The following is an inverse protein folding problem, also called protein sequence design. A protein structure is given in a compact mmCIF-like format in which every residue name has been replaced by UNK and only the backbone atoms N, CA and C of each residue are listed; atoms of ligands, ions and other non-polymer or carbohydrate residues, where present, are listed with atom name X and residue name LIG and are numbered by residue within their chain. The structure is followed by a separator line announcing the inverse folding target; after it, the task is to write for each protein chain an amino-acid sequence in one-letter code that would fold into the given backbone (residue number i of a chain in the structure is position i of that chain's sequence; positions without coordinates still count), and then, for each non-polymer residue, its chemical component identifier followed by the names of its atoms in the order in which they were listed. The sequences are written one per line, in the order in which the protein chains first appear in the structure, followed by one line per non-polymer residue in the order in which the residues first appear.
data_IF_428619423655
#
_entry.id   IF_428619423655
#
_cell.length_a   1.000
_cell.length_b   1.000
_cell.length_c   1.000
_cell.angle_alpha   90.00
_cell.angle_beta   90.00
_cell.angle_gamma   90.00
#
_symmetry.space_group_name_H-M   'P 1'
#
loop_
_entity.id
_entity.type
_entity.pdbx_description
1 polymer ?
#
# COMPACT_ATOMS: atom_id res chain seq x y z
N UNK A 1 -8.66 -11.80 -8.97
CA UNK A 1 -7.61 -11.01 -8.22
C UNK A 1 -6.66 -10.24 -9.08
N UNK A 2 -6.89 -8.78 -9.12
CA UNK A 2 -5.99 -7.97 -9.54
C UNK A 2 -4.57 -8.04 -9.46
N UNK A 3 -3.36 -8.53 -10.13
CA UNK A 3 -2.60 -7.97 -9.59
C UNK A 3 -1.78 -6.94 -9.54
N UNK A 4 -1.11 -7.03 -8.44
CA UNK A 4 0.25 -5.87 -8.19
C UNK A 4 1.02 -7.14 -7.80
N UNK A 5 1.75 -7.39 -8.47
CA UNK A 5 2.37 -9.18 -8.56
C UNK A 5 2.99 -9.07 -7.37
N UNK A 6 3.95 -7.74 -6.53
CA UNK A 6 4.79 -7.94 -5.66
C UNK A 6 3.28 -8.07 -4.06
N UNK A 7 2.56 -7.38 -4.14
CA UNK A 7 1.31 -7.27 -3.18
C UNK A 7 0.48 -8.57 -3.29
N UNK A 8 0.63 -9.21 -4.58
CA UNK A 8 -0.46 -10.51 -4.35
C UNK A 8 0.71 -12.01 -3.54
N UNK A 9 2.03 -11.41 -3.83
CA UNK A 9 2.87 -12.67 -3.57
C UNK A 9 2.98 -12.14 -1.97
N UNK A 10 3.40 -11.15 -1.13
CA UNK A 10 2.98 -10.80 -0.38
C UNK A 10 1.85 -11.10 0.62
N UNK A 11 0.77 -11.43 0.15
CA UNK A 11 -0.51 -11.45 0.76
C UNK A 11 -0.89 -13.30 0.61
N UNK A 12 -0.14 -13.71 -0.44
CA UNK A 12 0.08 -15.47 0.07
C UNK A 12 0.73 -15.75 1.09
N UNK A 13 1.94 -14.94 0.83
CA UNK A 13 3.53 -15.45 2.17
C UNK A 13 2.64 -15.79 3.84
N UNK A 14 1.52 -14.14 3.75
CA UNK A 14 0.70 -14.03 4.92
C UNK A 14 -0.01 -14.87 5.19
N UNK A 15 -0.71 -15.24 4.01
CA UNK A 15 -1.73 -16.78 3.97
C UNK A 15 -0.96 -18.07 4.74
N UNK A 16 0.21 -18.12 4.39
CA UNK A 16 1.11 -18.99 4.65
C UNK A 16 1.39 -19.16 5.57
N UNK A 17 1.60 -17.81 6.57
CA UNK A 17 1.89 -17.57 7.98
C UNK A 17 3.18 -17.51 8.07
N UNK A 18 3.72 -16.46 7.47
CA UNK A 18 4.92 -15.85 7.05
C UNK A 18 5.16 -14.92 7.65
N UNK A 19 4.01 -14.00 8.11
CA UNK A 19 3.81 -12.84 8.64
C UNK A 19 2.48 -12.65 8.70
N UNK A 20 2.25 -11.67 9.76
CA UNK A 20 1.18 -11.12 10.14
C UNK A 20 1.11 -9.38 9.33
N UNK A 21 0.04 -9.10 8.62
CA UNK A 21 0.04 -7.81 7.98
C UNK A 21 -0.89 -7.33 8.65
N UNK A 22 -0.65 -5.64 8.10
CA UNK A 22 -1.47 -5.01 8.78
C UNK A 22 -1.48 -3.38 7.82
N UNK A 23 -2.74 -3.01 8.27
CA UNK A 23 -2.91 -2.02 7.14
C UNK A 23 -3.77 -0.84 7.95
N UNK A 24 -3.80 0.63 7.74
CA UNK A 24 -4.99 1.38 8.06
C UNK A 24 -6.20 1.06 6.88
N UNK A 25 -7.21 1.80 7.51
CA UNK A 25 -8.56 2.37 6.99
C UNK A 25 -7.85 3.50 5.66
N UNK A 26 -7.09 4.06 6.21
CA UNK A 26 -6.44 5.28 5.36
C UNK A 26 -5.63 4.84 3.62
N UNK A 27 -4.89 3.80 4.00
CA UNK A 27 -3.78 2.96 3.53
C UNK A 27 -4.79 2.45 2.39
N UNK A 28 -5.92 1.75 2.74
CA UNK A 28 -7.05 1.03 1.61
C UNK A 28 -7.41 2.33 0.71
N UNK A 29 -7.89 3.53 1.24
CA UNK A 29 -8.82 4.93 0.86
C UNK A 29 -7.51 5.08 -0.23
N UNK A 30 -6.11 5.18 0.01
CA UNK A 30 -5.08 5.87 -0.66
C UNK A 30 -4.97 5.39 -2.00
N UNK A 31 -4.78 4.07 -2.02
CA UNK A 31 -4.56 2.83 -2.96
C UNK A 31 -6.13 3.01 -3.76
N UNK A 32 -7.02 2.89 -3.44
CA UNK A 32 -8.22 3.84 -4.55
C UNK A 32 -7.93 4.93 -5.42
N UNK A 33 -7.45 5.84 -4.76
CA UNK A 33 -7.87 7.26 -5.21
C UNK A 33 -6.15 7.80 -6.20
N UNK A 34 -5.40 6.52 -5.46
CA UNK A 34 -4.12 6.48 -6.50
C UNK A 34 -4.21 5.95 -7.66
N UNK A 35 -5.55 5.52 -7.86
CA UNK A 35 -6.17 4.10 -9.29
C UNK A 35 -6.51 5.81 -10.04
N UNK A 36 -8.15 6.32 -9.52
CA UNK A 36 -8.50 7.30 -9.76
C UNK A 36 -7.57 8.48 -10.33
N UNK A 37 -6.60 8.77 -9.71
CA UNK A 37 -5.32 9.50 -10.69
C UNK A 37 -5.10 9.41 -11.69
N UNK A 38 -4.18 8.10 -11.85
CA UNK A 38 -3.68 7.21 -13.38
C UNK A 38 -4.97 6.89 -14.05
N UNK A 39 -6.43 6.79 -13.69
CA UNK A 39 -7.33 6.74 -14.49
C UNK A 39 -7.39 8.13 -15.15
N UNK A 40 -7.29 9.47 -14.52
CA UNK A 40 -7.73 10.92 -14.93
C UNK A 40 -6.52 10.78 -15.96
N UNK A 41 -4.59 10.52 -15.71
CA UNK A 41 -3.56 11.28 -16.56
C UNK A 41 -3.68 10.29 -17.78
N UNK A 42 -4.19 9.11 -17.28
CA UNK A 42 -4.48 8.11 -18.90
C UNK A 42 -5.22 8.97 -19.90
N UNK A 43 -5.80 10.22 -19.22
CA UNK A 43 -6.90 10.61 -20.75
C UNK A 43 -6.16 12.05 -21.42
N UNK A 44 -4.62 12.12 -20.84
CA UNK A 44 -4.38 13.14 -21.26
C UNK A 44 -2.90 12.99 -22.03
N UNK A 45 -2.88 11.59 -22.09
CA UNK A 45 -1.89 11.46 -23.80
C UNK A 45 -0.73 11.81 -24.11
N UNK A 46 0.47 11.88 -22.98
CA UNK A 46 2.04 11.71 -23.59
C UNK A 46 2.99 10.59 -23.34
N UNK A 47 3.49 9.81 -23.66
CA UNK A 47 4.61 8.87 -23.52
C UNK A 47 4.18 7.90 -22.85
N UNK A 48 2.67 7.89 -22.45
CA UNK A 48 2.59 6.31 -22.27
C UNK A 48 1.95 5.09 -22.73
N UNK A 49 1.86 5.50 -24.28
CA UNK A 49 1.56 4.19 -25.41
C UNK A 49 1.40 2.80 -25.11
N UNK A 50 2.81 2.69 -24.78
CA UNK A 50 3.10 1.19 -25.60
C UNK A 50 2.92 0.64 -23.67
N UNK A 51 3.53 1.21 -22.55
CA UNK A 51 3.14 0.81 -21.09
C UNK A 51 1.58 0.49 -21.25
N UNK A 52 0.41 1.37 -21.49
CA UNK A 52 -1.11 1.24 -21.45
C UNK A 52 -1.35 -0.20 -22.29
N UNK A 53 -0.66 -0.39 -23.51
CA UNK A 53 -1.02 -1.14 -24.01
C UNK A 53 -0.55 -2.90 -23.49
N UNK A 54 0.68 -2.52 -22.58
CA UNK A 54 0.96 -3.82 -22.29
C UNK A 54 -0.34 -3.80 -20.94
N UNK A 55 -0.32 -2.93 -19.82
CA UNK A 55 -1.80 -2.74 -19.02
C UNK A 55 -2.97 -2.98 -19.11
N UNK A 56 -3.40 -3.04 -20.46
CA UNK A 56 -4.75 -2.66 -21.31
C UNK A 56 -4.62 -4.13 -21.44
N UNK A 57 -3.95 -5.09 -22.03
CA UNK A 57 -3.96 -6.57 -22.61
C UNK A 57 -4.40 -7.27 -21.35
N UNK A 58 -3.02 -7.12 -20.29
CA UNK A 58 -3.22 -8.04 -18.88
C UNK A 58 -4.82 -7.48 -17.78
N UNK A 59 -5.47 -6.24 -18.26
CA UNK A 59 -6.43 -5.77 -17.84
C UNK A 59 -7.54 -4.48 -17.81
N UNK A 60 -7.77 -5.02 -18.86
CA UNK A 60 -8.62 -3.94 -19.78
C UNK A 60 -9.80 -3.40 -18.67
N UNK A 61 -10.77 -4.05 -17.67
CA UNK A 61 -11.39 -3.61 -16.74
C UNK A 61 -11.30 -3.36 -15.45
N UNK A 62 -9.98 -3.13 -15.02
CA UNK A 62 -9.95 -2.81 -13.59
C UNK A 62 -10.69 -1.81 -13.14
N UNK A 63 -12.16 -1.97 -12.78
CA UNK A 63 -12.75 -1.24 -12.10
C UNK A 63 -12.49 -0.74 -10.59
N UNK A 64 -13.26 0.09 -10.18
CA UNK A 64 -12.96 0.70 -8.80
C UNK A 64 -13.76 -0.45 -7.88
N UNK A 65 -14.67 -1.12 -8.02
CA UNK A 65 -15.39 -2.29 -7.67
C UNK A 65 -14.88 -3.60 -7.40
N UNK A 66 -14.08 -3.89 -8.21
CA UNK A 66 -12.80 -5.04 -8.41
C UNK A 66 -12.12 -4.58 -6.97
N UNK A 67 -11.47 -3.41 -6.85
CA UNK A 67 -10.16 -3.05 -6.20
C UNK A 67 -10.96 -2.86 -4.62
N UNK A 68 -11.59 -2.44 -4.40
CA UNK A 68 -12.64 -2.46 -3.17
C UNK A 68 -13.20 -4.23 -2.93
N UNK A 69 -14.31 -4.63 -3.57
CA UNK A 69 -13.95 -6.17 -3.55
C UNK A 69 -12.60 -7.12 -3.04
N UNK A 70 -11.23 -6.50 -3.83
CA UNK A 70 -10.21 -6.98 -3.23
C UNK A 70 -9.48 -6.48 -1.56
N UNK A 71 -10.09 -5.35 -1.33
CA UNK A 71 -10.19 -4.77 -0.01
C UNK A 71 -10.67 -5.54 1.08
N UNK A 72 -12.03 -5.82 0.76
CA UNK A 72 -12.86 -6.86 1.40
C UNK A 72 -12.43 -8.24 1.29
N UNK A 73 -12.18 -8.88 0.56
CA UNK A 73 -11.63 -10.18 0.41
C UNK A 73 -10.35 -10.28 1.84
N UNK A 74 -9.64 -9.23 1.30
CA UNK A 74 -8.35 -9.04 2.36
C UNK A 74 -8.97 -8.76 3.81
N UNK A 75 -9.31 -7.94 4.23
CA UNK A 75 -10.23 -8.07 5.44
C UNK A 75 -10.70 -8.86 6.01
N UNK A 76 -11.71 -9.82 5.17
CA UNK A 76 -11.98 -11.04 5.43
C UNK A 76 -10.97 -12.53 5.40
N UNK A 77 -9.69 -12.31 5.04
CA UNK A 77 -8.77 -13.14 5.14
C UNK A 77 -8.16 -12.84 6.34
N UNK A 78 -8.08 -12.01 6.83
CA UNK A 78 -7.20 -11.30 7.73
C UNK A 78 -7.97 -10.36 8.78
N UNK A 79 -8.78 -11.35 9.43
CA UNK A 79 -9.63 -10.33 10.83
C UNK A 79 -9.01 -9.73 11.29
N UNK A 80 -7.76 -9.53 11.57
CA UNK A 80 -6.74 -8.53 12.70
C UNK A 80 -5.76 -7.71 11.92
N UNK A 81 -5.84 -7.60 10.50
CA UNK A 81 -5.17 -6.87 9.71
C UNK A 81 -5.39 -5.22 10.03
N UNK A 82 -6.51 -5.31 10.02
CA UNK A 82 -7.17 -3.50 9.70
C UNK A 82 -7.19 -2.98 11.29
N UNK A 83 -6.25 -2.40 11.50
CA UNK A 83 -6.02 -1.32 12.66
C UNK A 83 -6.46 -0.31 12.56
N UNK A 84 -6.99 0.00 13.62
CA UNK A 84 -8.50 1.72 14.03
C UNK A 84 -7.43 1.96 15.34
N UNK A 85 -8.11 3.38 15.93
CA UNK A 85 -7.24 3.99 17.05
C UNK A 85 -5.95 4.42 16.65
N UNK A 86 -5.44 4.12 15.58
CA UNK A 86 -3.92 4.69 15.10
C UNK A 86 -3.67 6.33 15.17
N UNK A 87 -5.13 7.24 14.88
CA UNK A 87 -4.76 8.45 15.15
C UNK A 87 -4.58 9.15 16.04
N UNK A 88 -4.63 8.75 17.24
CA UNK A 88 -4.05 9.50 18.03
C UNK A 88 -2.40 9.50 18.18
N UNK A 89 -1.41 8.21 17.47
CA UNK A 89 -0.82 8.90 17.69
C UNK A 89 -0.08 9.54 16.22
N UNK A 90 -0.69 9.89 15.20
CA UNK A 90 -0.33 11.16 14.19
C UNK A 90 0.25 11.98 14.59
N UNK A 91 -0.16 12.63 15.63
CA UNK A 91 0.20 14.12 15.72
C UNK A 91 1.90 14.06 16.04
N UNK A 92 2.62 12.54 16.93
CA UNK A 92 4.19 12.35 17.43
C UNK A 92 4.99 11.92 16.35
N UNK A 93 4.39 11.59 14.84
CA UNK A 93 4.87 11.49 13.95
C UNK A 93 5.34 12.41 12.98
N UNK A 94 6.79 12.78 13.09
CA UNK A 94 7.10 13.55 11.65
C UNK A 94 8.45 13.05 10.54
N UNK A 95 7.36 13.12 9.72
CA UNK A 95 8.02 12.80 8.15
C UNK A 95 7.81 13.76 6.83
N UNK A 96 8.64 13.86 6.19
CA UNK A 96 8.42 14.89 5.24
C UNK A 96 6.92 14.88 4.08
N UNK A 97 6.35 13.93 4.52
CA UNK A 97 4.90 14.34 3.92
C UNK A 97 3.88 14.00 5.15
N UNK A 98 3.38 14.47 5.78
CA UNK A 98 1.98 14.87 6.41
C UNK A 98 0.82 13.81 6.28
N UNK A 99 0.53 13.28 4.94
CA UNK A 99 -0.07 12.13 4.58
C UNK A 99 0.53 10.56 5.02
N UNK A 100 1.55 10.57 4.92
CA UNK A 100 2.65 8.85 5.09
C UNK A 100 2.52 8.79 6.57
N UNK A 101 2.55 9.73 7.70
CA UNK A 101 2.50 9.54 9.01
C UNK A 101 1.22 8.36 9.33
N UNK A 102 -0.36 8.19 8.81
CA UNK A 102 -0.60 7.31 9.08
C UNK A 102 -0.32 5.80 9.04
N UNK A 103 0.71 5.87 7.64
CA UNK A 103 1.25 4.08 7.77
C UNK A 103 1.89 3.97 9.00
N UNK A 104 3.02 4.54 9.60
CA UNK A 104 3.58 4.75 10.92
C UNK A 104 3.05 4.77 12.05
N UNK A 105 2.15 4.94 12.04
CA UNK A 105 0.76 5.25 13.47
C UNK A 105 0.25 3.49 13.14
N UNK A 106 -0.20 3.66 12.16
CA UNK A 106 -1.14 2.18 11.59
C UNK A 106 0.15 0.59 12.11
N UNK A 107 0.90 1.05 11.86
CA UNK A 107 2.40 -0.01 11.74
C UNK A 107 2.74 0.09 13.76
N UNK A 108 2.75 1.28 14.15
CA UNK A 108 2.93 1.47 16.04
C UNK A 108 2.18 0.36 16.83
N UNK A 109 0.67 1.09 15.85
CA UNK A 109 -0.48 0.32 16.84
C UNK A 109 -0.56 -1.00 16.89
N UNK A 110 -0.44 -1.42 15.60
CA UNK A 110 -0.47 -2.99 15.30
C UNK A 110 0.80 -3.32 15.68
N UNK A 111 1.28 -3.20 16.23
CA UNK A 111 2.98 -3.81 16.58
C UNK A 111 3.83 -4.12 15.20
N UNK A 112 3.62 -3.54 13.97
CA UNK A 112 4.51 -4.05 12.96
C UNK A 112 5.96 -3.84 12.90
N UNK A 113 6.73 -4.69 12.67
CA UNK A 113 7.91 -4.71 12.79
C UNK A 113 8.19 -3.89 11.42
N UNK A 114 8.21 -4.38 10.68
CA UNK A 114 8.32 -3.96 9.02
C UNK A 114 7.12 -3.26 8.42
N UNK A 115 7.44 -2.17 8.12
CA UNK A 115 6.84 -1.32 7.11
C UNK A 115 7.32 -1.63 5.61
N UNK A 116 6.64 -2.21 4.52
CA UNK A 116 7.17 -2.37 3.00
C UNK A 116 6.40 -1.60 2.15
N UNK A 117 7.47 -0.58 1.42
CA UNK A 117 6.98 0.47 0.79
C UNK A 117 7.93 -0.06 -0.72
N UNK A 118 7.27 1.11 -1.88
CA UNK A 118 8.39 1.19 -3.17
C UNK A 118 8.99 2.94 -2.62
N UNK A 119 8.36 3.24 -2.00
CA UNK A 119 8.74 4.64 -2.30
C UNK A 119 9.34 4.80 -0.67
N UNK A 120 10.76 4.39 0.01
CA UNK A 120 11.80 3.85 0.92
C UNK A 120 11.80 5.79 1.35
N UNK A 121 11.88 6.80 0.20
CA UNK A 121 12.60 8.16 0.75
C UNK A 121 11.08 9.12 1.54
N UNK A 122 10.12 8.60 1.65
CA UNK A 122 8.94 8.54 2.13
C UNK A 122 8.61 8.36 3.76
N UNK A 123 9.95 7.75 4.20
CA UNK A 123 10.53 6.95 5.56
C UNK A 123 11.71 7.24 6.10
N UNK A 124 11.89 8.30 5.85
CA UNK A 124 13.81 8.70 5.97
C UNK A 124 14.13 7.45 7.95
N UNK A 125 14.99 7.09 7.53
CA UNK A 125 15.98 5.93 8.86
C UNK A 125 15.39 6.64 9.86
N UNK A 126 16.26 8.32 9.76
CA UNK A 126 16.56 8.92 11.01
C UNK A 126 14.79 9.45 11.78
N UNK A 127 13.77 9.13 11.05
CA UNK A 127 12.36 9.59 11.65
C UNK A 127 11.43 8.48 12.08
N UNK A 128 12.31 7.73 11.46
CA UNK A 128 11.59 5.93 11.80
C UNK A 128 12.96 5.02 12.75
N UNK A 129 12.97 5.22 13.52
CA UNK A 129 13.98 4.80 14.95
C UNK A 129 13.33 3.50 15.35
N UNK A 130 14.58 2.82 15.18
CA UNK A 130 14.36 1.08 15.95
C UNK A 130 12.88 0.34 15.42
N UNK A 131 11.77 0.46 15.34
CA UNK A 131 10.90 0.20 14.75
C UNK A 131 9.78 0.65 14.56
N UNK A 132 8.65 0.43 13.36
CA UNK A 132 9.20 -0.36 12.18
C UNK A 132 10.15 -0.11 11.45
N UNK A 133 10.76 -1.30 11.20
CA UNK A 133 12.02 -1.28 9.80
C UNK A 133 11.20 -0.51 8.56
N UNK A 134 11.67 0.04 7.34
CA UNK A 134 11.39 0.62 6.40
C UNK A 134 12.42 -0.50 5.25
N UNK A 135 11.49 -1.35 4.59
CA UNK A 135 12.24 -2.34 3.52
C UNK A 135 11.89 -1.70 2.38
N UNK A 136 12.54 -1.30 1.37
CA UNK A 136 12.25 -1.11 -0.25
C UNK A 136 12.05 -2.22 -0.88
N UNK A 137 11.06 -2.31 -1.99
CA UNK A 137 11.57 -3.14 -3.00
C UNK A 137 13.23 -2.56 -3.83
N UNK A 138 13.79 -3.94 -4.21
CA UNK A 138 15.12 -3.19 -4.52
C UNK A 138 15.21 -3.22 -6.43
N UNK A 139 14.81 -2.05 -6.63
CA UNK A 139 15.06 -1.98 -7.91
C UNK A 139 15.88 -2.55 -8.36
N UNK A 140 16.61 -3.62 -8.64
CA UNK A 140 17.83 -3.86 -9.57
C UNK A 140 17.99 -3.19 -10.92
N UNK A 141 18.67 -2.67 -10.97
CA UNK A 141 18.89 -1.21 -12.16
C UNK A 141 19.05 -2.84 -13.50
#
# INVERSE_FOLDING_TARGET
MVPIAPCDTLLRMADSGAFRPVWSERVTAEALRALERVRSDRRDGCGLLEALRALERVHPDIDQSRFQSRFRSMNEAFDDALVQGWESLEPGIHLPDPNDRHTVAAALRGRADVIVTENVFAYPAERVSNRPVVVGGSSVP
#
